data_IF_256998345379
#
_entry.id   IF_256998345379
#
_cell.length_a   1.000
_cell.length_b   1.000
_cell.length_c   1.000
_cell.angle_alpha   90.00
_cell.angle_beta   90.00
_cell.angle_gamma   90.00
#
_symmetry.space_group_name_H-M   'P 1'
#
loop_
_entity.id
_entity.type
_entity.pdbx_description
1 polymer ?
#
# COMPACT_ATOMS: atom_id res chain seq x y z
N UNK A 1 6.90 -11.48 11.53
CA UNK A 1 5.37 -10.98 10.49
C UNK A 1 5.74 -9.50 9.71
N UNK A 2 5.47 -9.81 8.54
CA UNK A 2 5.98 -8.66 7.60
C UNK A 2 4.40 -8.02 7.22
N UNK A 3 4.32 -6.45 6.80
CA UNK A 3 3.18 -5.71 6.46
C UNK A 3 3.64 -5.34 5.03
N UNK A 4 2.60 -5.15 4.29
CA UNK A 4 2.77 -4.48 3.38
C UNK A 4 1.71 -3.35 3.48
N UNK A 5 1.92 -1.99 3.86
CA UNK A 5 1.58 -0.48 3.67
C UNK A 5 0.76 -0.07 2.58
N UNK A 6 -0.90 -0.15 2.62
CA UNK A 6 -1.61 0.53 1.58
C UNK A 6 -1.30 1.53 1.60
N UNK A 7 -1.63 2.63 0.22
CA UNK A 7 -1.46 3.84 0.10
C UNK A 7 -1.92 4.83 1.05
N UNK A 8 -2.90 4.51 1.38
CA UNK A 8 -4.11 5.47 2.81
C UNK A 8 -3.16 5.20 3.14
N UNK A 9 -2.15 4.17 4.24
CA UNK A 9 -1.61 4.31 5.52
C UNK A 9 -0.51 5.42 5.22
N UNK A 10 0.54 5.25 4.23
CA UNK A 10 1.61 6.52 3.94
C UNK A 10 0.88 7.96 3.71
N UNK A 11 -0.71 8.07 3.28
CA UNK A 11 -0.93 9.45 2.75
C UNK A 11 -1.68 9.77 4.30
N UNK A 12 -1.43 8.91 5.52
CA UNK A 12 -2.34 9.39 6.27
C UNK A 12 -0.72 9.41 7.11
N UNK A 13 0.02 9.10 7.50
CA UNK A 13 1.56 9.77 8.17
C UNK A 13 2.27 10.64 7.45
N UNK A 14 1.96 11.48 6.39
CA UNK A 14 2.40 12.65 5.94
C UNK A 14 1.55 13.67 5.87
N UNK A 15 -0.22 13.22 6.08
CA UNK A 15 -1.02 14.29 6.53
C UNK A 15 -0.29 15.46 7.43
N UNK A 16 -1.12 16.58 7.64
CA UNK A 16 -0.66 17.56 8.58
C UNK A 16 -1.29 17.07 10.21
N UNK A 17 -2.15 16.42 9.96
CA UNK A 17 -2.50 15.79 11.62
C UNK A 17 -3.07 14.52 11.56
N UNK A 18 -2.09 13.67 11.26
CA UNK A 18 -2.19 12.15 11.59
C UNK A 18 -2.80 11.41 12.42
N UNK A 19 -3.39 10.80 11.74
CA UNK A 19 -4.40 9.81 13.20
C UNK A 19 -3.31 8.97 14.26
N UNK A 20 -3.78 9.68 15.38
CA UNK A 20 -2.88 8.79 16.02
C UNK A 20 -2.53 7.27 16.85
N UNK A 21 -3.92 6.66 16.45
CA UNK A 21 -3.98 5.36 16.32
C UNK A 21 -2.81 4.30 14.77
N UNK A 22 -3.06 5.23 14.15
CA UNK A 22 -2.21 4.88 12.73
C UNK A 22 -0.62 4.77 13.19
N UNK A 23 -0.38 6.09 13.53
CA UNK A 23 1.04 6.42 14.39
C UNK A 23 1.72 5.51 14.87
N UNK A 24 0.68 4.89 16.40
CA UNK A 24 1.35 4.50 17.33
C UNK A 24 1.17 2.81 17.35
N UNK A 25 0.53 2.33 15.91
CA UNK A 25 0.77 0.90 15.56
C UNK A 25 1.83 1.03 14.46
N UNK A 26 1.95 2.14 13.61
CA UNK A 26 3.18 1.79 12.60
C UNK A 26 4.96 1.97 13.41
N UNK A 27 4.77 2.76 14.88
CA UNK A 27 5.92 3.54 16.00
C UNK A 27 6.21 1.82 16.64
N UNK A 28 5.09 0.99 16.58
CA UNK A 28 5.19 -0.41 17.49
C UNK A 28 6.04 -1.11 16.29
N UNK A 29 6.16 -1.23 15.34
CA UNK A 29 7.15 -2.31 14.76
C UNK A 29 7.81 -2.00 14.47
N UNK A 30 8.59 -2.88 13.53
CA UNK A 30 10.38 -2.93 13.35
C UNK A 30 10.09 -2.50 11.77
N UNK A 31 11.01 -1.25 11.35
CA UNK A 31 11.09 -1.11 10.39
C UNK A 31 11.42 -1.92 8.93
N UNK A 32 11.87 -2.93 9.43
CA UNK A 32 12.67 -3.78 8.73
C UNK A 32 11.86 -5.24 8.12
N UNK A 33 10.28 -4.85 8.95
CA UNK A 33 9.01 -5.63 8.64
C UNK A 33 8.27 -5.36 7.82
N UNK A 34 8.40 -4.03 7.14
CA UNK A 34 7.32 -3.23 6.34
C UNK A 34 7.69 -2.96 4.77
N UNK A 35 6.91 -3.35 4.34
CA UNK A 35 7.47 -3.08 2.65
C UNK A 35 6.21 -2.38 2.16
N UNK A 36 6.58 -1.76 0.86
CA UNK A 36 5.64 -1.08 -0.28
C UNK A 36 5.83 -1.55 -1.31
N UNK A 37 4.52 -2.05 -1.59
CA UNK A 37 4.76 -1.90 -3.74
C UNK A 37 5.31 -0.95 -4.69
N UNK A 38 5.48 -1.47 -5.73
CA UNK A 38 5.50 0.20 -6.52
C UNK A 38 4.37 0.70 -7.22
N UNK A 39 3.81 -0.04 -6.79
CA UNK A 39 2.20 0.64 -6.89
C UNK A 39 1.87 2.25 -5.87
N UNK A 40 2.18 1.79 -4.72
CA UNK A 40 1.84 2.67 -3.91
C UNK A 40 3.02 3.65 -4.11
N UNK A 41 3.90 3.86 -4.56
CA UNK A 41 4.58 4.36 -5.32
C UNK A 41 3.92 5.83 -6.59
N UNK A 42 3.94 4.83 -7.21
CA UNK A 42 2.90 5.77 -8.18
C UNK A 42 2.05 6.47 -7.97
N UNK A 43 0.74 5.54 -6.81
CA UNK A 43 -0.25 6.49 -6.59
C UNK A 43 -0.05 8.06 -5.80
N UNK A 44 1.17 7.80 -5.12
CA UNK A 44 1.43 8.75 -4.19
C UNK A 44 2.13 9.66 -5.29
N UNK A 45 2.74 9.58 -5.96
CA UNK A 45 3.74 10.32 -6.87
C UNK A 45 2.45 11.15 -7.66
N UNK A 46 1.39 10.60 -8.22
CA UNK A 46 -0.02 10.70 -8.79
C UNK A 46 -0.28 11.54 -7.91
N UNK A 47 -0.63 11.57 -6.78
CA UNK A 47 -1.53 12.26 -5.74
C UNK A 47 -0.61 13.56 -5.72
N UNK A 48 0.74 13.59 -5.68
CA UNK A 48 1.69 14.79 -5.45
C UNK A 48 1.31 15.80 -6.64
N UNK A 49 1.31 15.08 -7.78
CA UNK A 49 1.22 15.49 -9.14
C UNK A 49 0.31 16.92 -9.58
N UNK A 50 -0.84 16.02 -9.05
CA UNK A 50 -2.24 16.57 -9.32
C UNK A 50 -2.48 18.15 -8.26
N UNK A 51 -1.37 17.80 -7.50
CA UNK A 51 -2.14 19.30 -6.40
C UNK A 51 -1.70 20.41 -7.06
N UNK A 52 -1.89 21.51 -6.27
CA UNK A 52 -1.66 22.99 -7.15
C UNK A 52 -0.30 23.08 -6.81
N UNK A 53 0.33 23.93 -7.74
CA UNK A 53 1.43 24.31 -7.73
C UNK A 53 1.38 25.36 -5.76
N UNK A 54 2.46 24.76 -5.26
CA UNK A 54 2.33 25.24 -4.04
C UNK A 54 3.72 24.67 -3.06
N UNK A 55 3.82 25.57 -2.02
CA UNK A 55 4.92 25.27 -1.41
C UNK A 55 4.83 23.32 -0.85
N UNK A 56 3.37 23.64 -0.77
CA UNK A 56 3.01 22.22 -0.21
C UNK A 56 3.46 21.16 -0.83
N UNK A 57 3.13 21.11 -1.81
CA UNK A 57 3.10 20.73 -3.62
C UNK A 57 4.85 20.29 -3.69
N UNK A 58 5.57 20.94 -3.46
CA UNK A 58 6.94 20.73 -3.29
C UNK A 58 7.68 20.17 -2.13
N UNK A 59 7.34 20.31 -0.77
CA UNK A 59 7.43 19.58 -0.18
C UNK A 59 7.26 18.22 -0.43
N UNK A 60 5.94 17.89 -0.86
CA UNK A 60 5.18 16.40 -0.83
C UNK A 60 6.55 15.78 -1.85
N UNK A 61 7.06 16.49 -2.92
CA UNK A 61 7.69 15.79 -3.95
C UNK A 61 9.12 15.63 -3.31
N UNK A 62 9.52 16.20 -2.44
CA UNK A 62 11.12 16.45 -1.54
C UNK A 62 10.84 15.28 -0.83
N UNK A 63 9.68 15.04 0.08
CA UNK A 63 9.51 14.02 0.81
C UNK A 63 9.42 12.83 0.30
N UNK A 64 8.72 12.57 -1.00
CA UNK A 64 8.59 10.97 -1.79
C UNK A 64 10.53 10.84 -2.37
N UNK A 65 10.79 11.99 -2.33
CA UNK A 65 12.05 11.21 -3.36
C UNK A 65 13.18 11.03 -2.85
N UNK A 66 13.37 12.23 -1.52
CA UNK A 66 14.47 11.99 -0.66
C UNK A 66 14.15 11.81 1.13
N UNK A 67 13.22 10.85 1.16
CA UNK A 67 12.84 10.40 2.87
C UNK A 67 12.14 9.24 2.59
N UNK A 68 10.77 9.34 1.47
CA UNK A 68 10.53 7.89 1.53
C UNK A 68 10.98 6.64 0.49
N UNK A 69 11.14 7.34 -0.66
CA UNK A 69 12.16 6.25 -1.26
C UNK A 69 13.43 5.56 -0.28
N UNK A 70 14.16 6.84 0.23
CA UNK A 70 14.76 6.27 0.82
C UNK A 70 15.00 5.31 1.96
N UNK A 71 13.97 5.67 2.64
CA UNK A 71 13.91 4.89 3.75
C UNK A 71 12.99 3.70 3.45
N UNK A 72 12.32 3.16 2.51
CA UNK A 72 11.88 2.15 2.08
C UNK A 72 13.20 1.38 1.36
N UNK A 73 13.88 1.91 0.83
CA UNK A 73 14.93 0.94 0.25
C UNK A 73 15.48 -0.02 0.08
N UNK A 74 15.20 -1.23 -0.68
CA UNK A 74 15.24 -2.38 -0.83
C UNK A 74 13.96 -3.10 -0.22
N UNK A 75 13.18 -2.59 0.20
CA UNK A 75 11.70 -2.89 0.65
C UNK A 75 10.58 -2.69 -0.32
N UNK A 76 11.09 -1.99 -1.64
CA UNK A 76 9.93 -1.61 -2.10
C UNK A 76 9.53 -3.08 -3.54
N UNK A 77 8.80 -3.47 -3.29
CA UNK A 77 8.25 -4.59 -4.16
C UNK A 77 7.42 -4.35 -5.20
N UNK A 78 8.08 -4.76 -6.65
CA UNK A 78 8.24 -4.37 -7.85
C UNK A 78 6.89 -5.87 -8.51
N UNK A 79 6.44 -5.25 -9.20
CA UNK A 79 5.21 -5.97 -9.92
C UNK A 79 6.09 -6.69 -11.15
N UNK A 80 6.75 -8.07 -10.69
CA UNK A 80 7.20 -8.98 -11.34
C UNK A 80 6.25 -10.08 -11.80
N UNK A 81 7.01 -11.38 -12.68
CA UNK A 81 5.80 -12.37 -13.23
C UNK A 81 5.53 -13.38 -12.32
N UNK A 82 6.03 -13.19 -10.78
CA UNK A 82 5.70 -14.04 -9.77
C UNK A 82 4.38 -13.82 -9.07
N UNK A 83 3.72 -12.44 -9.05
CA UNK A 83 2.96 -11.71 -8.69
C UNK A 83 1.71 -11.43 -10.23
N UNK A 84 2.36 -11.39 -11.14
CA UNK A 84 1.39 -11.17 -11.90
C UNK A 84 0.47 -12.66 -12.55
N UNK A 85 1.27 -13.91 -12.15
CA UNK A 85 1.17 -15.49 -12.46
C UNK A 85 -0.28 -15.36 -10.85
N UNK A 86 0.13 -14.94 -9.67
CA UNK A 86 -0.82 -14.92 -8.70
C UNK A 86 -1.81 -14.34 -8.91
N UNK A 87 -1.78 -13.32 -9.51
CA UNK A 87 -2.73 -11.77 -10.13
C UNK A 87 -3.73 -12.87 -10.49
N UNK A 88 -3.21 -13.30 -12.00
CA UNK A 88 -3.80 -13.62 -12.48
C UNK A 88 -5.29 -14.95 -12.12
N UNK A 89 -4.54 -16.00 -11.29
CA UNK A 89 -5.22 -17.10 -10.69
C UNK A 89 -6.49 -16.60 -9.52
N UNK A 90 -5.69 -15.54 -8.97
CA UNK A 90 -6.91 -14.37 -8.21
C UNK A 90 -8.50 -13.79 -8.77
N UNK A 91 -7.47 -13.34 -9.79
CA UNK A 91 -8.86 -12.43 -10.75
C UNK A 91 -9.90 -13.91 -11.94
N UNK A 92 -9.41 -14.92 -11.86
CA UNK A 92 -10.25 -15.76 -12.52
C UNK A 92 -10.92 -16.35 -11.51
N UNK A 93 -10.37 -16.51 -10.10
CA UNK A 93 -11.46 -17.06 -9.22
C UNK A 93 -12.55 -16.49 -8.41
N UNK A 94 -12.02 -15.13 -8.81
CA UNK A 94 -13.29 -13.80 -8.11
C UNK A 94 -14.19 -13.75 -9.10
N UNK A 95 -13.63 -13.96 -10.53
CA UNK A 95 -14.72 -13.93 -11.66
C UNK A 95 -15.49 -14.95 -11.74
N UNK A 96 -14.47 -15.95 -11.82
CA UNK A 96 -16.19 -17.14 -11.47
C UNK A 96 -16.94 -17.64 -10.43
N UNK A 97 -16.72 -16.40 -9.15
CA UNK A 97 -17.86 -16.18 -8.33
C UNK A 97 -18.53 -15.20 -8.11
N UNK A 98 -18.18 -14.63 -9.72
CA UNK A 98 -19.50 -13.18 -9.71
C UNK A 98 -18.78 -11.51 -9.57
N UNK A 99 -17.83 -11.80 -8.48
CA UNK A 99 -16.68 -10.54 -8.05
C UNK A 99 -15.95 -10.00 -8.91
N UNK A 100 -15.93 -9.07 -8.60
CA UNK A 100 -15.25 -8.06 -9.60
C UNK A 100 -14.34 -6.94 -8.56
N UNK A 101 -13.08 -7.19 -8.79
CA UNK A 101 -12.02 -6.46 -7.99
C UNK A 101 -11.20 -5.27 -8.63
N UNK A 102 -11.36 -3.71 -8.47
CA UNK A 102 -10.51 -2.75 -9.02
C UNK A 102 -9.59 -3.13 -9.65
N UNK A 103 -8.29 -2.71 -10.35
CA UNK A 103 -7.26 -3.36 -11.14
C UNK A 103 -6.18 -2.97 -9.94
N UNK A 104 -5.81 -2.19 -8.99
CA UNK A 104 -5.03 -1.61 -8.49
C UNK A 104 -5.16 -2.75 -7.21
N UNK A 105 -6.26 -2.68 -6.51
CA UNK A 105 -6.57 -3.22 -5.29
C UNK A 105 -6.62 -4.77 -5.90
N UNK A 106 -6.60 -4.99 -6.52
CA UNK A 106 -6.33 -6.90 -6.75
C UNK A 106 -4.51 -7.13 -6.94
N UNK A 107 -4.03 -6.27 -7.94
CA UNK A 107 -2.64 -5.84 -7.56
C UNK A 107 -2.12 -6.00 -6.08
N UNK A 108 -2.68 -4.91 -5.84
CA UNK A 108 -2.16 -5.41 -4.10
C UNK A 108 -2.29 -6.08 -3.35
N UNK A 109 -3.81 -6.91 -3.60
CA UNK A 109 -3.68 -8.39 -2.94
C UNK A 109 -2.67 -9.48 -3.61
N UNK A 110 -2.74 -9.46 -4.93
CA UNK A 110 -1.76 -10.40 -5.37
C UNK A 110 -0.40 -10.26 -4.88
N UNK A 111 0.33 -8.70 -4.41
CA UNK A 111 1.47 -8.72 -4.11
C UNK A 111 1.68 -9.51 -2.52
N UNK A 112 0.56 -8.96 -1.74
CA UNK A 112 -0.22 -9.78 -0.46
C UNK A 112 0.55 -10.80 -0.25
N UNK A 113 -0.30 -12.13 -1.49
CA UNK A 113 -0.29 -13.07 -1.30
C UNK A 113 0.60 -13.99 -1.75
N UNK A 114 1.65 -13.40 -2.93
CA UNK A 114 2.83 -13.59 -2.93
C UNK A 114 4.08 -13.95 -1.97
N UNK A 115 3.74 -12.74 -1.40
CA UNK A 115 4.81 -12.46 -0.15
C UNK A 115 4.72 -13.21 1.21
N UNK A 116 3.61 -13.79 1.07
CA UNK A 116 2.67 -13.67 2.55
C UNK A 116 3.12 -12.90 3.31
N UNK A 117 2.51 -11.49 3.19
CA UNK A 117 2.34 -10.33 3.92
C UNK A 117 1.43 -10.19 4.79
N UNK A 118 0.99 -9.38 5.64
CA UNK A 118 -0.49 -8.52 6.20
C UNK A 118 -0.66 -7.15 5.76
N UNK A 119 -1.55 -7.25 5.04
CA UNK A 119 -2.05 -5.75 4.47
C UNK A 119 -2.53 -4.82 5.38
N UNK A 120 -1.83 -3.97 5.70
CA UNK A 120 -2.22 -2.75 6.87
C UNK A 120 -2.93 -1.86 5.24
N UNK A 121 -4.71 -1.53 5.40
CA UNK A 121 -5.29 -0.72 5.49
C UNK A 121 -6.53 0.00 5.79
N UNK A 122 -6.83 0.88 5.59
CA UNK A 122 -8.45 1.40 6.10
C UNK A 122 -9.14 0.61 5.42
N UNK A 123 -9.32 0.34 4.15
CA UNK A 123 -10.44 -0.27 3.07
C UNK A 123 -10.70 -1.55 3.65
N UNK A 124 -10.88 -2.37 4.56
CA UNK A 124 -11.03 -3.30 4.67
C UNK A 124 -12.03 -4.43 3.46
N UNK A 125 -12.83 -3.45 3.73
CA UNK A 125 -14.58 -4.39 2.62
C UNK A 125 -13.71 -4.50 0.90
N UNK A 126 -12.76 -4.19 0.53
CA UNK A 126 -12.92 -3.93 -0.98
C UNK A 126 -11.60 -5.20 -0.93
N UNK A 127 -11.19 -5.54 -0.18
CA UNK A 127 -10.04 -7.00 0.02
C UNK A 127 -11.13 -8.15 0.86
N UNK A 128 -11.98 -8.08 1.31
CA UNK A 128 -12.52 -9.04 2.00
C UNK A 128 -12.78 -10.50 1.49
N UNK A 129 -12.85 -10.38 0.05
CA UNK A 129 -12.75 -11.98 -1.02
C UNK A 129 -11.69 -12.19 -1.29
N UNK A 130 -10.74 -11.47 -0.81
CA UNK A 130 -9.32 -12.05 -1.52
C UNK A 130 -8.51 -13.28 -0.72
N UNK A 131 -9.10 -13.26 0.47
CA UNK A 131 -8.10 -14.52 1.13
C UNK A 131 -7.28 -13.80 1.71
N UNK A 132 -6.64 -12.53 1.71
CA UNK A 132 -5.49 -11.97 2.26
C UNK A 132 -5.89 -11.50 3.87
N UNK A 133 -4.47 -11.68 5.00
CA UNK A 133 -4.65 -10.94 6.18
C UNK A 133 -4.98 -9.34 6.29
N UNK A 134 -5.52 -8.98 6.85
CA UNK A 134 -5.61 -7.35 7.10
C UNK A 134 -5.44 -6.96 8.57
N UNK A 135 -5.05 -5.74 8.91
CA UNK A 135 -5.09 -4.81 9.84
C UNK A 135 -5.55 -3.66 9.70
N UNK A 136 -6.17 -3.13 9.89
CA UNK A 136 -6.63 -1.58 10.10
C UNK A 136 -6.33 -0.94 11.75
N UNK A 137 -5.59 -0.12 11.20
CA UNK A 137 -4.88 0.61 12.32
C UNK A 137 -5.58 1.82 12.82
N UNK A 138 -6.47 2.49 11.78
CA UNK A 138 -7.49 3.67 12.64
C UNK A 138 -8.58 2.75 13.80
N UNK A 139 -8.40 1.85 13.84
CA UNK A 139 -9.67 1.26 14.97
C UNK A 139 -8.98 0.83 15.85
#
# INVERSE_FOLDING_TARGET
MKYLFDTCVISELVAKHPNPNVVDFVDSLDSDDVYLSVITIGEIAKGVEKLTKSKRKQELHSWLKEDLLVRFDGRIIPLDTEILMEWGILIAHLESTGITLPAIDSLIAATTLTHKLTLVTRNVDDFGDTGIEIVNPWE
#
